data_IF_109410672948
#
_entry.id   IF_109410672948
#
_cell.length_a   1.000
_cell.length_b   1.000
_cell.length_c   1.000
_cell.angle_alpha   90.00
_cell.angle_beta   90.00
_cell.angle_gamma   90.00
#
_symmetry.space_group_name_H-M   'P 1'
#
loop_
_entity.id
_entity.type
_entity.pdbx_description
1 polymer ?
#
# COMPACT_ATOMS: atom_id res chain seq x y z
N UNK A 1 -5.59 -9.75 26.87
CA UNK A 1 -6.31 -9.32 26.07
C UNK A 1 -5.66 -8.87 24.85
N UNK A 2 -6.17 -8.61 23.67
CA UNK A 2 -5.25 -8.81 22.63
C UNK A 2 -5.33 -7.25 21.90
N UNK A 3 -4.13 -6.55 22.59
CA UNK A 3 -4.61 -5.13 21.56
C UNK A 3 -3.78 -5.15 20.22
N UNK A 4 -3.38 -6.29 19.98
CA UNK A 4 -2.82 -6.28 18.51
C UNK A 4 -3.64 -6.06 17.22
N UNK A 5 -5.52 -6.08 18.00
CA UNK A 5 -6.01 -5.98 16.61
C UNK A 5 -6.56 -4.13 16.02
N UNK A 6 -6.28 -3.31 17.16
CA UNK A 6 -6.78 -1.90 17.04
C UNK A 6 -6.19 -0.84 16.47
N UNK A 7 -4.94 -1.13 15.59
CA UNK A 7 -4.32 0.10 15.28
C UNK A 7 -3.56 -0.99 13.81
N UNK A 8 -4.58 -1.01 12.66
CA UNK A 8 -3.59 -1.86 11.87
C UNK A 8 -2.65 -1.06 11.16
N UNK A 9 -1.63 -1.12 10.83
CA UNK A 9 -0.49 -0.56 10.60
C UNK A 9 -0.46 0.41 9.62
N UNK A 10 -0.18 2.01 9.99
CA UNK A 10 -0.04 2.79 9.08
C UNK A 10 -0.02 2.58 7.64
N UNK A 11 1.19 2.34 7.37
CA UNK A 11 1.61 1.76 6.00
C UNK A 11 1.01 0.84 5.48
N UNK A 12 -0.19 -0.20 5.95
CA UNK A 12 -0.88 -0.74 5.31
C UNK A 12 -2.18 -0.15 5.02
N UNK A 13 -2.54 1.07 5.35
CA UNK A 13 -3.49 1.93 4.86
C UNK A 13 -3.00 2.60 4.03
N UNK A 14 -2.07 3.32 3.70
CA UNK A 14 -1.14 4.01 2.92
C UNK A 14 -1.01 3.37 1.46
N UNK A 15 -0.61 1.73 1.84
CA UNK A 15 -0.64 1.05 0.48
C UNK A 15 -2.11 1.22 -0.31
N UNK A 16 -3.22 0.42 0.93
CA UNK A 16 -4.43 0.21 0.08
C UNK A 16 -5.19 2.00 -0.46
N UNK A 17 -4.53 2.84 -0.15
CA UNK A 17 -5.31 4.61 -0.34
C UNK A 17 -4.58 4.35 -1.34
N UNK A 18 -3.23 4.04 -2.01
CA UNK A 18 -2.52 4.44 -3.09
C UNK A 18 -2.60 4.11 -4.30
N UNK A 19 -3.78 2.64 -4.27
CA UNK A 19 -4.51 2.09 -5.54
C UNK A 19 -5.98 2.92 -5.61
N UNK A 20 -5.95 3.20 -6.84
CA UNK A 20 -7.22 3.29 -7.29
C UNK A 20 -8.38 2.07 -7.27
N UNK A 21 -9.49 2.58 -7.44
CA UNK A 21 -10.64 1.06 -7.61
C UNK A 21 -10.25 0.89 -9.08
N UNK A 22 -10.09 2.05 -10.12
CA UNK A 22 -9.93 1.39 -11.66
C UNK A 22 -8.46 1.46 -11.99
N UNK A 23 -8.22 0.91 -12.90
CA UNK A 23 -6.88 0.57 -13.15
C UNK A 23 -6.68 1.99 -14.12
N UNK A 24 -7.07 2.93 -14.86
CA UNK A 24 -7.24 4.20 -15.48
C UNK A 24 -6.51 5.47 -14.86
N UNK A 25 -6.90 5.40 -13.21
CA UNK A 25 -7.03 6.27 -12.35
C UNK A 25 -5.51 6.57 -11.76
N UNK A 26 -4.91 5.71 -12.52
CA UNK A 26 -3.23 5.85 -11.97
C UNK A 26 -3.10 5.93 -10.33
N UNK A 27 -1.63 5.79 -9.86
CA UNK A 27 -1.22 6.10 -8.33
C UNK A 27 -1.57 7.03 -7.69
N UNK A 28 -2.51 7.56 -6.56
CA UNK A 28 -2.22 8.87 -5.92
C UNK A 28 -1.73 8.82 -5.39
N UNK A 29 -0.58 9.89 -6.04
CA UNK A 29 0.53 10.72 -5.68
C UNK A 29 0.61 10.92 -4.21
N UNK A 30 0.01 11.96 -3.59
CA UNK A 30 -0.32 12.42 -2.12
C UNK A 30 -0.10 11.10 -1.16
N UNK A 31 -0.81 10.10 -1.54
CA UNK A 31 -0.67 8.98 -0.53
C UNK A 31 0.74 8.20 -1.05
N UNK A 32 1.50 8.08 -2.33
CA UNK A 32 2.50 7.23 -2.07
C UNK A 32 3.93 8.10 -1.60
N UNK A 33 3.62 9.73 -1.70
CA UNK A 33 4.96 10.70 -0.79
C UNK A 33 4.50 10.11 0.24
N UNK A 34 3.50 10.04 1.11
CA UNK A 34 2.90 9.67 2.44
C UNK A 34 3.64 8.47 2.45
N UNK A 35 3.59 7.42 2.35
CA UNK A 35 3.89 6.14 2.10
C UNK A 35 6.19 6.30 2.14
N UNK A 36 6.45 7.20 1.10
CA UNK A 36 7.94 7.26 1.12
C UNK A 36 8.52 7.63 1.94
N UNK A 37 7.31 8.59 2.94
CA UNK A 37 7.96 9.52 4.10
C UNK A 37 8.03 8.67 5.42
N UNK A 38 7.13 7.22 5.44
CA UNK A 38 7.32 6.58 6.31
C UNK A 38 7.94 5.97 6.04
N UNK A 39 8.31 4.95 5.17
CA UNK A 39 9.00 4.44 4.52
C UNK A 39 10.67 4.52 4.82
N UNK A 40 11.04 6.33 4.92
CA UNK A 40 12.22 6.42 5.02
C UNK A 40 12.40 6.54 6.85
N UNK A 41 11.47 6.92 7.18
CA UNK A 41 11.34 7.17 9.01
C UNK A 41 11.53 5.76 9.48
N UNK A 42 10.75 4.98 9.09
CA UNK A 42 10.73 3.21 9.25
C UNK A 42 11.92 2.19 8.11
N UNK A 43 13.08 2.62 8.72
CA UNK A 43 13.65 1.34 7.53
C UNK A 43 13.48 -0.06 7.91
N UNK A 44 13.20 -0.42 9.14
CA UNK A 44 13.09 -1.88 9.08
C UNK A 44 11.42 -2.54 8.72
N UNK A 45 10.67 -1.46 8.86
CA UNK A 45 9.23 -2.12 7.72
C UNK A 45 9.38 -2.04 6.19
N UNK A 46 10.66 -1.53 5.71
CA UNK A 46 11.08 -1.88 4.10
C UNK A 46 10.77 -2.76 3.59
N UNK A 47 10.86 -4.12 4.56
CA UNK A 47 10.64 -5.20 3.56
C UNK A 47 9.10 -5.34 3.56
N UNK A 48 8.31 -5.24 4.66
CA UNK A 48 6.87 -5.90 4.79
C UNK A 48 5.88 -4.78 3.19
N UNK A 49 7.01 -3.40 3.30
CA UNK A 49 5.97 -2.29 2.63
C UNK A 49 5.79 -2.94 1.18
N UNK A 50 7.66 -3.23 0.48
CA UNK A 50 7.81 -3.89 -0.65
C UNK A 50 7.04 -5.21 -0.67
N UNK A 51 7.28 -5.94 -0.05
CA UNK A 51 6.01 -7.37 -0.06
C UNK A 51 4.56 -6.92 -0.34
N UNK A 52 3.83 -5.95 0.40
CA UNK A 52 2.92 -5.60 0.51
C UNK A 52 2.60 -4.66 -0.83
N UNK A 53 3.08 -4.11 -1.58
CA UNK A 53 2.81 -3.45 -2.49
C UNK A 53 3.67 -4.72 -4.21
N UNK A 54 4.06 -5.29 -3.73
CA UNK A 54 3.99 -6.31 -5.06
C UNK A 54 2.84 -7.16 -4.96
N UNK A 55 2.34 -7.64 -3.81
CA UNK A 55 1.04 -8.26 -3.69
C UNK A 55 -0.09 -7.07 -4.17
N UNK A 56 -0.23 -5.97 -3.60
CA UNK A 56 -1.38 -4.95 -4.40
C UNK A 56 -1.05 -4.43 -6.47
N UNK A 57 0.35 -4.59 -6.63
CA UNK A 57 0.45 -4.60 -8.22
C UNK A 57 -0.06 -5.90 -8.70
N UNK A 58 -0.04 -7.22 -8.30
CA UNK A 58 -0.16 -8.56 -8.48
C UNK A 58 -2.24 -8.29 -8.62
N UNK A 59 -2.35 -7.68 -7.84
CA UNK A 59 -3.55 -7.79 -7.72
C UNK A 59 -4.71 -6.47 -8.47
N UNK A 60 -3.37 -5.63 -8.92
CA UNK A 60 -3.51 -4.39 -9.90
C UNK A 60 -4.07 -4.84 -11.35
N UNK A 61 -2.83 -5.59 -12.03
CA UNK A 61 -2.49 -6.48 -13.06
C UNK A 61 -3.52 -7.50 -13.01
N UNK A 62 -3.98 -8.46 -12.72
CA UNK A 62 -5.01 -8.81 -12.50
C UNK A 62 -6.45 -8.28 -12.96
N UNK A 63 -6.44 -7.25 -12.16
CA UNK A 63 -8.28 -6.76 -12.42
C UNK A 63 -8.05 -6.26 -13.76
N UNK A 64 -6.92 -5.20 -14.55
CA UNK A 64 -6.58 -4.83 -16.17
C UNK A 64 -6.96 -5.62 -16.55
N UNK A 65 -6.21 -7.01 -16.48
CA UNK A 65 -6.59 -8.39 -17.39
C UNK A 65 -7.76 -8.50 -17.36
N UNK A 66 -9.06 -8.03 -16.45
CA UNK A 66 -10.16 -8.84 -16.46
C UNK A 66 -11.24 -8.13 -16.83
N UNK A 67 -10.98 -6.60 -16.80
CA UNK A 67 -11.78 -5.50 -17.69
C UNK A 67 -11.53 -5.31 -19.48
#
# INVERSE_FOLDING_TARGET
>A
MRFAQVFKPQYKRLTKEMFPQNAWEGLNIPKANKLLIYVNKKPEKRMCILLLLIKRLQEFVIRDEQE
#
